data_IF_863958434458
#
_entry.id   IF_863958434458
#
_cell.length_a   1.000
_cell.length_b   1.000
_cell.length_c   1.000
_cell.angle_alpha   90.00
_cell.angle_beta   90.00
_cell.angle_gamma   90.00
#
_symmetry.space_group_name_H-M   'P 1'
#
loop_
_entity.id
_entity.type
_entity.pdbx_description
1 polymer ?
#
# COMPACT_ATOMS: atom_id res chain seq x y z
N UNK A 1 -17.46 14.54 -2.72
CA UNK A 1 -16.67 14.51 -3.18
C UNK A 1 -17.30 15.10 -4.41
N UNK A 2 -17.36 16.29 -5.34
CA UNK A 2 -17.69 16.02 -6.84
C UNK A 2 -16.57 16.47 -7.60
N UNK A 3 -16.42 16.15 -8.98
CA UNK A 3 -15.54 16.56 -9.45
C UNK A 3 -15.02 17.23 -9.54
N UNK A 4 -15.55 18.36 -9.43
CA UNK A 4 -15.27 19.91 -9.67
C UNK A 4 -14.95 20.47 -7.54
N UNK A 5 -14.95 19.57 -6.22
CA UNK A 5 -14.29 19.80 -5.27
C UNK A 5 -13.29 19.27 -5.60
N UNK A 6 -12.60 18.07 -6.34
CA UNK A 6 -11.67 17.64 -6.77
C UNK A 6 -11.02 18.01 -7.37
N UNK A 7 -11.24 18.83 -8.20
CA UNK A 7 -10.23 19.78 -9.26
C UNK A 7 -9.55 21.36 -8.61
N UNK A 8 -10.78 21.71 -7.29
CA UNK A 8 -10.33 22.37 -6.81
C UNK A 8 -9.15 22.56 -5.54
N UNK A 9 -9.27 21.53 -5.04
CA UNK A 9 -8.63 21.16 -4.07
C UNK A 9 -7.24 20.12 -3.81
N UNK A 10 -7.20 19.53 -5.40
CA UNK A 10 -6.01 18.86 -5.90
C UNK A 10 -5.62 19.44 -6.91
N UNK A 11 -5.65 20.57 -7.54
CA UNK A 11 -4.96 21.90 -8.10
C UNK A 11 -3.20 21.74 -8.11
N UNK A 12 -2.59 21.70 -9.04
CA UNK A 12 -0.91 22.18 -9.13
C UNK A 12 -0.86 22.99 -10.00
N UNK A 13 0.11 23.87 -10.84
CA UNK A 13 1.13 24.02 -11.24
C UNK A 13 1.69 23.40 -11.62
N UNK A 14 2.70 22.61 -12.68
CA UNK A 14 3.83 21.54 -13.33
C UNK A 14 4.62 22.35 -14.29
N UNK A 15 5.68 22.90 -14.89
CA UNK A 15 6.02 23.34 -16.36
C UNK A 15 5.22 23.94 -16.77
N UNK A 16 4.20 24.93 -16.08
CA UNK A 16 2.89 25.59 -16.50
C UNK A 16 1.85 25.01 -16.98
N UNK A 17 1.60 23.84 -16.97
CA UNK A 17 0.70 23.06 -17.05
C UNK A 17 -0.08 22.83 -15.95
N UNK A 18 -1.27 22.83 -16.26
CA UNK A 18 -2.54 22.62 -14.73
C UNK A 18 -2.61 21.39 -14.54
N UNK A 19 -2.75 20.44 -13.57
CA UNK A 19 -2.37 19.36 -13.10
C UNK A 19 -3.36 18.72 -12.03
N UNK A 20 -3.68 18.09 -11.35
CA UNK A 20 -4.29 17.59 -10.50
C UNK A 20 -3.91 15.89 -10.22
N UNK A 21 -3.78 15.96 -8.94
CA UNK A 21 -3.56 14.79 -8.11
C UNK A 21 -4.93 13.77 -8.02
N UNK A 22 -4.57 12.95 -8.60
CA UNK A 22 -5.56 11.86 -8.86
C UNK A 22 -5.64 10.41 -7.72
N UNK A 23 -4.39 10.23 -6.97
CA UNK A 23 -4.04 9.78 -6.47
C UNK A 23 -2.55 9.60 -5.77
N UNK A 24 -2.42 8.82 -4.28
CA UNK A 24 -1.44 9.21 -3.61
C UNK A 24 -0.66 7.16 -2.97
N UNK A 25 0.15 6.90 -2.91
CA UNK A 25 0.68 6.17 -2.06
C UNK A 25 2.08 6.11 -1.08
N UNK A 26 2.12 5.96 -0.18
CA UNK A 26 3.16 5.83 0.60
C UNK A 26 4.22 4.59 0.29
N UNK A 27 5.48 4.68 0.09
CA UNK A 27 6.89 3.38 0.70
C UNK A 27 7.70 3.85 1.46
N UNK A 28 7.47 3.27 2.72
CA UNK A 28 8.13 2.98 3.99
C UNK A 28 9.39 2.20 3.87
N UNK A 29 10.86 2.12 3.77
CA UNK A 29 11.58 1.09 4.20
C UNK A 29 11.99 1.79 5.51
N UNK A 30 11.52 0.07 5.93
CA UNK A 30 10.95 -0.76 7.37
C UNK A 30 12.47 -0.70 8.01
N UNK A 31 13.13 0.66 8.12
CA UNK A 31 14.48 0.40 8.98
C UNK A 31 14.10 0.59 10.14
N UNK A 32 13.24 1.16 10.78
CA UNK A 32 12.46 1.09 12.30
C UNK A 32 10.75 1.20 11.86
N UNK A 33 10.63 -0.10 12.50
CA UNK A 33 9.19 -0.24 12.74
C UNK A 33 8.94 -0.97 13.60
N UNK A 34 7.59 -0.51 14.69
CA UNK A 34 7.24 -1.14 15.93
C UNK A 34 7.06 -2.50 15.78
N UNK A 35 7.44 -3.23 16.63
CA UNK A 35 6.87 -4.93 16.15
C UNK A 35 5.76 -5.13 15.97
N UNK A 36 4.55 -4.50 16.03
CA UNK A 36 3.12 -4.49 16.10
C UNK A 36 2.94 -4.26 14.33
N UNK A 37 3.92 -4.29 13.76
CA UNK A 37 3.53 -4.04 12.18
C UNK A 37 4.41 -4.49 10.97
N UNK A 38 4.72 -5.65 11.75
CA UNK A 38 6.21 -6.54 11.22
C UNK A 38 5.60 -7.43 10.93
N UNK A 39 5.21 -8.40 10.07
CA UNK A 39 5.20 -9.89 9.59
C UNK A 39 6.47 -10.53 9.69
N UNK A 40 6.52 -11.94 9.85
CA UNK A 40 7.10 -12.89 9.72
C UNK A 40 8.69 -12.56 9.13
N UNK A 41 8.53 -12.01 7.65
CA UNK A 41 9.26 -12.27 6.88
C UNK A 41 9.93 -11.44 6.60
N UNK A 42 11.41 -11.11 5.63
CA UNK A 42 11.80 -12.27 5.84
C UNK A 42 12.44 -13.14 7.15
N UNK A 43 13.20 -13.80 7.63
CA UNK A 43 13.06 -14.81 8.87
C UNK A 43 13.81 -13.48 9.94
N UNK A 44 13.71 -13.99 11.02
CA UNK A 44 14.13 -13.04 12.56
C UNK A 44 15.67 -12.56 12.26
N UNK A 45 16.05 -13.42 10.99
CA UNK A 45 17.55 -13.54 10.88
C UNK A 45 18.65 -12.72 9.93
N UNK A 46 17.28 -12.14 9.40
CA UNK A 46 17.52 -11.15 8.05
C UNK A 46 17.42 -9.82 8.14
N UNK A 47 18.04 -8.97 7.54
CA UNK A 47 18.34 -7.66 7.98
C UNK A 47 16.76 -6.90 7.69
N UNK A 48 16.39 -6.14 8.76
CA UNK A 48 15.09 -5.63 8.37
C UNK A 48 15.05 -4.41 6.76
N UNK A 49 16.76 -3.95 6.75
CA UNK A 49 16.85 -3.12 5.53
C UNK A 49 16.07 -3.70 4.61
N UNK A 50 15.38 -5.07 4.18
CA UNK A 50 15.05 -5.22 2.80
C UNK A 50 13.44 -5.54 2.94
N UNK A 51 12.64 -4.56 3.98
CA UNK A 51 11.54 -4.76 4.13
C UNK A 51 11.36 -3.28 3.95
N UNK A 52 10.08 -3.29 2.95
CA UNK A 52 9.02 -2.15 2.72
C UNK A 52 7.57 -2.13 3.64
N UNK A 53 6.54 -1.22 3.04
CA UNK A 53 5.37 -1.05 3.55
C UNK A 53 4.86 0.08 2.83
N UNK A 54 3.62 -0.43 2.14
CA UNK A 54 2.90 0.48 1.49
C UNK A 54 2.00 0.88 2.83
N UNK A 55 1.32 2.20 2.67
CA UNK A 55 0.30 3.34 3.43
C UNK A 55 -0.32 4.23 2.50
N UNK A 56 -1.17 4.52 3.21
CA UNK A 56 -1.88 5.55 2.94
C UNK A 56 -2.57 5.53 0.81
N UNK A 57 -2.50 4.22 0.94
CA UNK A 57 -2.86 3.95 -1.06
C UNK A 57 -4.43 4.67 -1.03
N UNK A 58 -4.50 5.48 -2.27
CA UNK A 58 -6.03 6.16 -2.50
C UNK A 58 -5.79 6.24 -3.52
N UNK A 59 -6.98 6.39 -4.14
CA UNK A 59 -7.75 7.35 -5.54
C UNK A 59 -8.79 8.03 -5.87
N UNK A 60 -8.50 8.98 -6.38
CA UNK A 60 -10.13 9.68 -6.43
C UNK A 60 -10.76 8.78 -6.58
N UNK A 61 -12.34 9.13 -6.30
CA UNK A 61 -13.17 8.21 -6.20
C UNK A 61 -13.64 8.09 -7.33
N UNK A 62 -13.83 8.99 -8.39
CA UNK A 62 -14.43 9.26 -10.16
C UNK A 62 -13.74 8.38 -10.89
N UNK A 63 -12.43 8.58 -10.61
CA UNK A 63 -11.31 7.92 -10.83
C UNK A 63 -11.17 6.64 -10.72
N UNK A 64 -11.62 5.71 -9.79
CA UNK A 64 -11.35 4.48 -9.56
C UNK A 64 -11.80 3.40 -10.24
N UNK A 65 -11.23 2.17 -10.52
CA UNK A 65 -11.33 1.14 -11.44
C UNK A 65 -10.81 1.24 -12.61
N UNK A 66 -10.09 2.29 -12.93
CA UNK A 66 -9.44 2.90 -14.33
C UNK A 66 -7.87 2.40 -14.39
N UNK A 67 -7.45 1.24 -13.38
CA UNK A 67 -6.20 0.89 -12.94
C UNK A 67 -5.37 1.96 -12.24
N UNK A 68 -5.75 2.80 -12.02
CA UNK A 68 -4.58 4.12 -11.13
C UNK A 68 -4.02 3.47 -9.58
N UNK A 69 -4.90 2.31 -9.29
CA UNK A 69 -4.52 1.77 -8.15
C UNK A 69 -2.96 0.46 -8.06
N UNK A 70 -3.42 0.17 -9.56
CA UNK A 70 -2.70 -0.85 -9.80
C UNK A 70 -1.28 -0.07 -10.13
N UNK A 71 -1.48 0.83 -10.96
CA UNK A 71 -0.04 1.74 -11.74
C UNK A 71 0.61 2.12 -10.13
N UNK A 72 -0.43 2.65 -9.60
CA UNK A 72 0.51 2.91 -8.30
C UNK A 72 1.29 1.94 -7.38
N UNK A 73 1.09 0.78 -7.31
CA UNK A 73 1.35 -0.45 -6.78
C UNK A 73 2.48 -1.11 -7.56
N UNK A 74 2.19 -0.72 -9.06
CA UNK A 74 3.30 -1.66 -9.78
C UNK A 74 4.96 -0.38 -9.72
N UNK A 75 4.26 0.80 -9.76
CA UNK A 75 5.13 2.02 -9.68
C UNK A 75 6.02 1.89 -8.26
N UNK A 76 5.51 1.47 -6.98
CA UNK A 76 6.31 1.40 -5.53
C UNK A 76 6.94 0.27 -5.72
N UNK A 77 6.68 -1.27 -6.35
CA UNK A 77 7.17 -2.22 -6.68
C UNK A 77 8.44 -1.56 -7.53
N UNK A 78 8.17 -1.41 -8.40
CA UNK A 78 9.92 -0.84 -9.15
C UNK A 78 10.47 0.07 -8.19
N UNK A 79 10.28 0.74 -7.75
CA UNK A 79 11.04 1.82 -6.65
C UNK A 79 11.82 0.86 -5.20
N UNK A 80 11.00 -0.20 -4.76
CA UNK A 80 11.33 -0.68 -4.06
C UNK A 80 12.50 -1.96 -4.12
N UNK A 81 12.32 -2.53 -5.82
CA UNK A 81 13.57 -3.26 -5.68
C UNK A 81 14.83 -3.18 -6.37
N UNK A 82 14.69 -1.20 -6.44
CA UNK A 82 16.07 -0.18 -6.64
C UNK A 82 16.19 -0.54 -5.41
N UNK A 83 15.74 -0.35 -4.33
CA UNK A 83 16.54 0.16 -3.13
C UNK A 83 16.66 -1.45 -2.12
N UNK A 84 17.06 -2.35 -3.36
CA UNK A 84 17.12 -3.78 -2.86
C UNK A 84 16.07 -4.29 -2.03
N UNK A 85 14.58 -4.01 -1.74
CA UNK A 85 13.47 -4.75 -1.10
C UNK A 85 13.26 -6.05 -1.31
N UNK A 86 13.10 -7.00 -0.79
CA UNK A 86 12.86 -8.45 -0.82
C UNK A 86 11.30 -8.44 -0.27
N UNK A 87 10.86 -8.14 0.71
CA UNK A 87 9.94 -8.17 1.15
C UNK A 87 8.60 -6.76 1.37
N UNK A 88 8.02 -6.78 0.73
CA UNK A 88 6.65 -6.04 0.57
C UNK A 88 5.61 -6.17 1.33
N UNK A 89 5.16 -5.11 2.28
CA UNK A 89 3.56 -5.49 3.22
C UNK A 89 2.59 -4.49 2.89
N UNK A 90 1.65 -4.97 3.39
CA UNK A 90 0.37 -3.77 3.39
C UNK A 90 -0.73 -4.18 4.15
N UNK A 91 -1.17 -3.40 5.15
CA UNK A 91 -2.47 -3.52 5.90
C UNK A 91 -3.78 -3.14 4.94
N UNK A 92 -4.49 -4.12 5.32
CA UNK A 92 -5.72 -3.92 4.71
C UNK A 92 -7.27 -3.78 5.59
N UNK A 93 -8.60 -3.68 5.27
CA UNK A 93 -9.30 -3.91 6.26
C UNK A 93 -10.00 -4.96 6.08
N UNK A 94 -10.62 -5.47 6.82
CA UNK A 94 -11.52 -6.62 6.21
C UNK A 94 -12.57 -6.32 5.36
N UNK A 95 -13.44 -5.17 5.50
CA UNK A 95 -14.24 -4.62 4.76
C UNK A 95 -13.90 -3.99 3.33
N UNK A 96 -12.82 -3.87 3.18
CA UNK A 96 -12.52 -3.04 2.31
C UNK A 96 -11.96 -3.96 1.33
N UNK A 97 -12.87 -4.60 0.11
CA UNK A 97 -12.73 -5.50 -0.59
C UNK A 97 -11.99 -5.15 -1.83
N UNK A 98 -12.61 -3.98 -2.38
CA UNK A 98 -11.96 -3.37 -3.23
C UNK A 98 -10.06 -3.48 -3.00
N UNK A 99 -9.59 -2.86 -1.90
CA UNK A 99 -8.29 -2.85 -1.58
C UNK A 99 -7.36 -4.31 -1.49
N UNK A 100 -8.25 -5.21 -0.90
CA UNK A 100 -8.28 -6.70 -1.09
C UNK A 100 -7.75 -6.85 -1.98
N UNK A 101 -9.13 -7.10 -3.07
CA UNK A 101 -8.82 -7.64 -4.43
C UNK A 101 -7.53 -6.88 -5.41
N UNK A 102 -7.61 -5.26 -5.44
CA UNK A 102 -6.25 -4.84 -5.80
C UNK A 102 -5.13 -5.44 -5.55
N UNK A 103 -5.09 -5.53 -4.16
CA UNK A 103 -3.68 -6.08 -3.36
C UNK A 103 -3.23 -7.72 -3.93
N UNK A 104 -4.80 -8.46 -3.96
CA UNK A 104 -4.32 -10.18 -4.50
C UNK A 104 -4.54 -10.05 -6.22
N UNK A 105 -4.51 -9.32 -6.76
CA UNK A 105 -4.00 -8.80 -8.28
C UNK A 105 -2.90 -7.98 -8.47
N UNK A 106 -2.03 -7.82 -7.86
CA UNK A 106 -1.04 -7.58 -7.92
C UNK A 106 -0.36 -8.31 -7.29
N UNK A 107 -0.28 -9.47 -6.76
CA UNK A 107 0.52 -10.77 -6.22
C UNK A 107 0.68 -10.76 -4.90
N UNK A 108 -0.03 -9.74 -3.92
CA UNK A 108 0.49 -9.90 -2.29
C UNK A 108 -0.74 -11.30 -2.13
N UNK A 109 -0.01 -11.87 -1.21
CA UNK A 109 -1.07 -13.02 -0.43
C UNK A 109 -0.94 -12.69 1.14
N UNK A 110 -1.67 -13.51 1.93
CA UNK A 110 -2.26 -13.21 2.93
C UNK A 110 -0.91 -13.93 3.98
N UNK A 111 -0.65 -13.28 4.91
CA UNK A 111 0.36 -13.67 6.13
C UNK A 111 -0.04 -13.78 7.29
N UNK A 112 -1.05 -12.32 8.09
CA UNK A 112 -1.61 -12.52 9.13
C UNK A 112 -2.97 -11.66 9.31
N UNK A 113 -3.30 -11.80 10.41
CA UNK A 113 -4.45 -10.76 10.63
C UNK A 113 -4.06 -10.14 12.26
N UNK A 114 -4.49 -8.77 12.25
CA UNK A 114 -4.77 -8.16 13.74
C UNK A 114 -5.99 -8.80 14.13
N UNK A 115 -5.16 -8.95 16.06
CA UNK A 115 -6.30 -9.45 16.93
C UNK A 115 -7.41 -8.71 17.31
N UNK A 116 -8.68 -9.45 16.94
CA UNK A 116 -9.83 -9.06 17.06
C UNK A 116 -10.19 -7.83 18.21
N UNK A 117 -9.75 -8.33 19.26
CA UNK A 117 -9.37 -7.88 20.86
C UNK A 117 -8.85 -6.28 20.35
N UNK A 118 -7.96 -6.14 19.93
CA UNK A 118 -6.76 -5.20 19.93
C UNK A 118 -7.89 -4.15 18.82
N UNK A 119 -8.33 -4.61 17.61
CA UNK A 119 -9.31 -3.63 15.95
C UNK A 119 -10.71 -3.25 17.61
N UNK A 120 -11.26 -4.14 18.26
CA UNK A 120 -12.35 -3.55 19.01
C UNK A 120 -12.09 -2.32 19.89
N UNK A 121 -10.95 -2.45 20.19
CA UNK A 121 -10.58 -1.60 21.35
C UNK A 121 -10.23 0.15 20.80
N UNK A 122 -9.98 -0.25 19.53
CA UNK A 122 -9.39 0.41 18.52
C UNK A 122 -10.88 1.24 17.54
N UNK A 123 -12.05 0.96 17.80
CA UNK A 123 -13.49 1.15 17.46
C UNK A 123 -13.20 0.93 15.92
N UNK A 124 -12.27 0.16 15.09
CA UNK A 124 -12.35 -0.03 13.63
C UNK A 124 -12.33 -1.22 13.03
N UNK A 125 -12.80 -1.75 12.16
CA UNK A 125 -12.41 -2.86 11.63
C UNK A 125 -11.14 -3.59 11.13
N UNK A 126 -11.12 -5.02 12.21
CA UNK A 126 -9.95 -5.81 11.83
C UNK A 126 -8.64 -5.65 10.58
N UNK A 127 -7.34 -5.23 10.53
CA UNK A 127 -6.59 -5.30 9.45
C UNK A 127 -6.29 -7.01 9.38
N UNK A 128 -6.24 -6.99 7.63
CA UNK A 128 -5.35 -8.30 7.19
C UNK A 128 -4.07 -8.02 6.94
N UNK A 129 -2.92 -8.26 6.87
CA UNK A 129 -1.57 -8.30 6.89
C UNK A 129 -1.17 -8.81 6.06
N UNK A 130 -1.23 -8.44 4.22
CA UNK A 130 -0.56 -9.38 3.42
C UNK A 130 0.87 -8.64 2.64
N UNK A 131 1.38 -10.11 2.10
CA UNK A 131 2.86 -9.75 2.06
C UNK A 131 3.09 -10.29 0.72
N UNK A 132 3.93 -9.62 -0.10
CA UNK A 132 4.41 -9.78 -1.02
C UNK A 132 6.11 -10.09 -1.10
N UNK A 133 6.52 -11.44 -1.98
CA UNK A 133 7.91 -12.02 -2.66
C UNK A 133 8.21 -11.24 -3.38
N UNK A 134 9.32 -10.11 -3.24
CA UNK A 134 9.79 -9.25 -4.35
C UNK A 134 10.80 -10.01 -5.20
N UNK A 135 11.33 -11.28 -4.31
CA UNK A 135 12.37 -12.02 -5.32
C UNK A 135 11.78 -12.96 -6.51
N UNK A 136 10.39 -13.48 -5.97
CA UNK A 136 10.17 -14.27 -7.19
C UNK A 136 9.14 -14.05 -7.95
N UNK A 137 8.56 -12.28 -7.58
CA UNK A 137 7.66 -11.61 -8.96
C UNK A 137 8.52 -11.15 -10.33
N UNK A 138 8.19 -12.42 -11.15
CA UNK A 138 8.43 -12.50 -12.77
C UNK A 138 7.99 -10.82 -12.84
N UNK A 139 8.87 -10.29 -14.03
CA UNK A 139 8.47 -8.51 -14.12
C UNK A 139 7.07 -8.84 -15.12
#
# INVERSE_FOLDING_TARGET
MSAEELCSTCKFVEDGEERIVVGSLDLNQCLWLPDELTGKRPGVTESSHTRAYLSNVCVAKELQRCGLGYALVDKSKKLARQWGITDLYVHVAINNEAAQKLYIKSGFVYESEEPAQQARHLGRPRRLLLWLDMKNETL
#
